data_IF_626324619848
#
_entry.id   IF_626324619848
#
_cell.length_a   1.000
_cell.length_b   1.000
_cell.length_c   1.000
_cell.angle_alpha   90.00
_cell.angle_beta   90.00
_cell.angle_gamma   90.00
#
_symmetry.space_group_name_H-M   'P 1'
#
loop_
_entity.id
_entity.type
_entity.pdbx_description
1 polymer ?
#
# COMPACT_ATOMS: atom_id res chain seq x y z
N UNK A 1 -33.98 -16.57 -46.26
CA UNK A 1 -34.25 -16.90 -44.72
C UNK A 1 -35.55 -17.26 -44.47
N UNK A 2 -35.56 -18.80 -44.34
CA UNK A 2 -37.06 -19.48 -43.62
C UNK A 2 -38.47 -18.98 -42.87
N UNK A 3 -39.19 -19.20 -43.65
CA UNK A 3 -39.75 -18.55 -43.30
C UNK A 3 -40.85 -18.64 -41.32
N UNK A 4 -40.53 -20.11 -40.82
CA UNK A 4 -40.39 -20.18 -39.62
C UNK A 4 -38.50 -19.50 -38.82
N UNK A 5 -37.96 -19.58 -39.35
CA UNK A 5 -36.97 -18.30 -38.61
C UNK A 5 -37.48 -17.16 -38.73
N UNK A 6 -37.83 -16.67 -39.28
CA UNK A 6 -38.61 -14.91 -39.22
C UNK A 6 -40.23 -15.27 -38.36
N UNK A 7 -40.55 -16.26 -37.64
CA UNK A 7 -41.63 -16.44 -36.98
C UNK A 7 -41.15 -16.67 -35.68
N UNK A 8 -39.83 -17.65 -35.65
CA UNK A 8 -39.26 -17.39 -34.17
C UNK A 8 -38.60 -16.20 -33.88
N UNK A 9 -37.93 -15.65 -34.64
CA UNK A 9 -37.55 -14.24 -34.07
C UNK A 9 -38.59 -13.07 -33.75
N UNK A 10 -39.70 -13.46 -34.50
CA UNK A 10 -40.71 -12.16 -33.87
C UNK A 10 -41.55 -12.96 -32.63
N UNK A 11 -41.41 -14.09 -32.44
CA UNK A 11 -42.02 -14.59 -31.30
C UNK A 11 -40.85 -14.40 -30.04
N UNK A 12 -39.56 -14.28 -30.12
CA UNK A 12 -38.73 -14.05 -29.70
C UNK A 12 -38.75 -12.54 -28.91
N UNK A 13 -38.80 -11.65 -30.26
CA UNK A 13 -38.87 -10.04 -29.87
C UNK A 13 -40.24 -10.34 -28.89
N UNK A 14 -41.45 -10.59 -29.12
CA UNK A 14 -42.61 -10.72 -28.36
C UNK A 14 -42.31 -11.09 -27.02
N UNK A 15 -41.65 -11.82 -26.31
CA UNK A 15 -41.30 -12.68 -24.93
C UNK A 15 -40.35 -11.84 -24.80
N UNK A 16 -39.65 -11.03 -25.41
CA UNK A 16 -38.18 -10.27 -24.77
C UNK A 16 -39.13 -9.16 -24.38
N UNK A 17 -39.99 -8.60 -25.17
CA UNK A 17 -40.70 -7.13 -24.84
C UNK A 17 -41.83 -7.10 -24.16
N UNK A 18 -42.65 -8.25 -23.98
CA UNK A 18 -43.43 -8.68 -22.80
C UNK A 18 -42.81 -9.11 -21.57
N UNK A 19 -42.04 -9.28 -21.38
CA UNK A 19 -40.88 -9.63 -20.30
C UNK A 19 -39.97 -8.28 -19.38
N UNK A 20 -39.58 -7.66 -21.09
CA UNK A 20 -39.09 -5.90 -20.48
C UNK A 20 -40.15 -5.19 -19.97
N UNK A 21 -41.30 -5.73 -20.39
CA UNK A 21 -42.94 -4.38 -19.60
C UNK A 21 -43.36 -5.37 -18.45
N UNK A 22 -43.44 -6.53 -18.17
CA UNK A 22 -43.16 -6.98 -17.29
C UNK A 22 -42.39 -6.58 -16.16
N UNK A 23 -41.21 -6.38 -16.53
CA UNK A 23 -40.19 -6.12 -14.91
C UNK A 23 -40.02 -4.69 -15.61
N UNK A 24 -40.70 -3.93 -15.78
CA UNK A 24 -40.75 -2.31 -15.43
C UNK A 24 -41.30 -2.16 -13.83
N UNK A 25 -40.44 -1.34 -12.82
CA UNK A 25 -40.72 -1.26 -11.72
C UNK A 25 -42.32 -0.65 -11.55
N UNK A 26 -43.62 -0.72 -11.08
CA UNK A 26 -44.59 0.03 -10.67
C UNK A 26 -44.38 1.22 -10.27
N UNK A 27 -44.96 2.15 -10.67
CA UNK A 27 -45.17 3.56 -9.95
C UNK A 27 -44.97 3.94 -8.40
N UNK A 28 -45.49 2.93 -7.86
CA UNK A 28 -45.18 3.04 -6.41
C UNK A 28 -43.62 2.25 -5.66
N UNK A 29 -43.29 1.24 -6.29
CA UNK A 29 -41.88 1.09 -6.15
C UNK A 29 -40.77 2.44 -6.39
N UNK A 30 -40.88 2.96 -7.32
CA UNK A 30 -40.13 4.28 -8.11
C UNK A 30 -40.25 4.95 -6.72
N UNK A 31 -41.58 5.32 -6.55
CA UNK A 31 -41.96 6.34 -5.06
C UNK A 31 -41.14 5.87 -3.93
N UNK A 32 -41.38 4.89 -3.69
CA UNK A 32 -40.89 3.71 -2.22
C UNK A 32 -38.84 4.29 -2.39
N UNK A 33 -38.44 4.19 -3.34
CA UNK A 33 -37.02 3.95 -3.70
C UNK A 33 -36.69 5.72 -3.67
N UNK A 34 -37.57 6.41 -4.05
CA UNK A 34 -37.18 7.98 -4.01
C UNK A 34 -37.23 8.44 -2.39
N UNK A 35 -38.29 8.24 -1.84
CA UNK A 35 -38.73 8.29 0.06
C UNK A 35 -37.29 7.60 0.39
N UNK A 36 -36.90 6.31 -0.21
CA UNK A 36 -35.69 5.90 0.80
C UNK A 36 -34.28 6.41 0.46
N UNK A 37 -34.55 7.29 -0.70
CA UNK A 37 -32.99 8.22 -1.41
C UNK A 37 -32.90 9.87 -0.39
N UNK A 38 -34.30 10.28 -0.56
CA UNK A 38 -34.38 11.46 0.47
C UNK A 38 -34.18 10.87 1.66
N UNK A 39 -34.30 9.62 2.27
CA UNK A 39 -34.17 9.44 3.77
C UNK A 39 -32.52 9.26 3.69
N UNK A 40 -31.92 8.41 3.20
CA UNK A 40 -30.25 8.65 2.61
C UNK A 40 -29.66 9.93 2.59
N UNK A 41 -30.14 11.01 1.66
CA UNK A 41 -29.55 12.04 1.70
C UNK A 41 -29.99 13.30 2.80
N UNK A 42 -30.99 13.33 3.92
CA UNK A 42 -31.49 13.46 4.91
C UNK A 42 -30.10 12.87 5.98
N UNK A 43 -30.19 11.55 5.96
CA UNK A 43 -28.83 10.83 7.09
C UNK A 43 -27.83 11.28 6.58
N UNK A 44 -27.16 12.16 5.33
CA UNK A 44 -25.97 11.92 4.84
C UNK A 44 -25.93 13.72 5.51
N UNK A 45 -27.06 14.38 4.82
CA UNK A 45 -27.07 15.93 5.25
C UNK A 45 -26.71 15.89 6.81
N UNK A 46 -27.78 15.41 7.60
CA UNK A 46 -27.06 15.21 9.26
C UNK A 46 -26.17 14.79 9.88
N UNK A 47 -25.37 13.37 9.11
CA UNK A 47 -23.94 12.87 9.62
C UNK A 47 -22.82 14.29 9.16
N UNK A 48 -23.04 15.25 8.43
CA UNK A 48 -22.36 16.35 7.59
C UNK A 48 -22.53 17.36 8.50
N UNK A 49 -23.63 17.52 8.85
CA UNK A 49 -23.96 18.63 9.89
C UNK A 49 -23.50 18.77 11.18
N UNK A 50 -23.73 17.19 11.76
CA UNK A 50 -23.04 16.78 13.00
C UNK A 50 -21.43 16.68 13.21
N UNK A 51 -20.86 16.33 12.05
CA UNK A 51 -19.52 16.64 12.13
C UNK A 51 -19.06 17.90 12.03
N UNK A 52 -19.53 19.07 11.39
CA UNK A 52 -19.74 20.74 10.97
C UNK A 52 -19.89 20.94 12.49
N UNK A 53 -20.79 20.70 12.84
CA UNK A 53 -21.22 20.68 14.71
C UNK A 53 -19.63 20.46 15.80
N UNK A 54 -19.95 18.67 15.44
CA UNK A 54 -18.14 18.48 16.28
C UNK A 54 -16.92 18.93 16.07
N UNK A 55 -16.68 19.72 14.54
CA UNK A 55 -15.69 20.32 14.45
C UNK A 55 -15.34 21.61 14.65
N UNK A 56 -16.93 22.41 15.18
CA UNK A 56 -16.90 23.57 15.76
C UNK A 56 -16.68 23.30 17.23
N UNK A 57 -17.63 22.26 17.92
CA UNK A 57 -17.44 22.51 19.55
C UNK A 57 -15.81 22.00 19.67
N UNK A 58 -14.95 20.94 18.89
CA UNK A 58 -13.51 21.12 18.90
C UNK A 58 -12.59 22.42 18.91
N UNK A 59 -13.41 23.05 17.62
CA UNK A 59 -12.67 24.44 17.63
C UNK A 59 -13.02 25.47 18.03
N UNK A 60 -14.02 25.50 18.93
CA UNK A 60 -14.26 26.27 20.45
C UNK A 60 -13.94 25.63 21.33
N UNK A 61 -13.40 24.31 21.60
CA UNK A 61 -12.75 23.48 22.66
C UNK A 61 -10.62 24.30 22.81
N UNK A 62 -10.63 24.14 21.40
CA UNK A 62 -9.14 24.78 20.82
C UNK A 62 -8.69 26.06 21.25
N UNK A 63 -10.05 26.93 21.23
CA UNK A 63 -10.17 28.67 21.64
C UNK A 63 -9.96 28.43 22.89
N UNK A 64 -10.39 28.03 23.61
CA UNK A 64 -10.79 28.06 25.02
C UNK A 64 -8.74 27.31 26.20
N UNK A 65 -8.81 26.58 25.02
CA UNK A 65 -7.02 25.97 25.68
C UNK A 65 -6.37 26.90 25.04
N UNK A 66 -6.02 27.97 24.07
CA UNK A 66 -4.95 28.73 23.60
C UNK A 66 -4.90 29.99 24.54
N UNK A 67 -5.65 30.01 25.67
CA UNK A 67 -5.92 31.22 26.83
C UNK A 67 -5.09 31.00 28.03
N UNK A 68 -5.02 29.77 28.40
CA UNK A 68 -4.32 29.30 29.79
C UNK A 68 -3.26 28.98 29.68
N UNK A 69 -2.94 30.24 30.00
CA UNK A 69 -1.29 30.38 30.63
C UNK A 69 -0.75 29.18 31.48
N UNK A 70 -1.33 28.63 32.21
CA UNK A 70 -0.98 27.41 33.16
C UNK A 70 -0.83 26.19 32.43
N UNK A 71 -1.01 25.77 31.14
CA UNK A 71 -0.99 25.17 30.41
C UNK A 71 0.34 24.13 30.37
N UNK A 72 0.36 22.94 30.28
CA UNK A 72 2.25 22.75 29.99
C UNK A 72 2.39 22.52 28.63
N UNK A 73 3.46 23.12 28.59
CA UNK A 73 4.43 23.11 27.09
C UNK A 73 3.49 24.61 26.99
N UNK A 74 2.77 25.60 27.19
CA UNK A 74 2.34 27.01 27.09
C UNK A 74 3.17 27.80 26.00
N UNK A 75 4.56 27.69 26.60
CA UNK A 75 5.74 28.43 26.03
C UNK A 75 6.02 28.05 24.75
N UNK A 76 5.60 26.85 24.56
CA UNK A 76 6.52 25.69 23.31
C UNK A 76 5.18 25.96 22.62
N UNK A 77 4.06 26.80 22.56
CA UNK A 77 2.74 27.27 21.73
C UNK A 77 3.24 28.42 20.87
N UNK A 78 4.07 28.80 21.26
CA UNK A 78 4.12 29.76 20.71
C UNK A 78 5.55 29.94 20.39
N UNK A 79 5.65 30.43 18.93
CA UNK A 79 7.09 30.30 18.35
C UNK A 79 6.87 30.96 16.59
N UNK A 80 8.33 30.92 16.05
CA UNK A 80 7.76 31.09 14.65
C UNK A 80 8.28 29.65 14.02
N UNK A 81 7.60 28.91 12.63
CA UNK A 81 7.83 27.74 12.24
C UNK A 81 9.78 28.17 11.42
N UNK A 82 9.89 27.52 11.07
CA UNK A 82 11.59 27.33 10.34
C UNK A 82 11.83 25.83 9.78
N UNK A 83 12.08 26.32 8.27
CA UNK A 83 12.54 24.60 7.78
C UNK A 83 13.77 24.34 8.28
N UNK A 84 14.51 23.04 8.31
CA UNK A 84 15.59 22.53 8.36
C UNK A 84 15.39 21.76 7.43
N UNK A 85 17.19 20.95 7.10
CA UNK A 85 17.09 20.57 5.63
C UNK A 85 18.38 19.41 6.65
N UNK A 86 18.08 17.84 6.51
CA UNK A 86 19.01 16.72 6.71
C UNK A 86 19.28 16.48 5.39
N UNK A 87 20.04 16.05 5.17
CA UNK A 87 20.50 15.52 3.69
C UNK A 87 21.69 14.34 3.62
N UNK A 88 22.07 13.75 2.81
CA UNK A 88 22.82 13.02 2.23
C UNK A 88 22.88 12.61 0.73
N UNK A 89 23.90 11.61 0.05
CA UNK A 89 24.08 11.77 -1.43
C UNK A 89 22.60 11.12 -1.80
N UNK A 90 21.53 10.53 -1.15
CA UNK A 90 20.42 9.69 -1.71
C UNK A 90 19.05 10.30 -1.38
N UNK A 91 19.37 10.93 -0.25
CA UNK A 91 17.70 11.78 0.18
C UNK A 91 18.02 13.00 0.79
N UNK A 92 17.08 13.96 0.64
CA UNK A 92 16.65 15.41 1.77
C UNK A 92 15.86 14.98 2.32
N UNK A 93 15.54 15.32 3.70
CA UNK A 93 14.23 15.31 3.98
C UNK A 93 14.31 16.70 4.50
N UNK A 94 13.00 17.60 4.88
CA UNK A 94 12.74 18.87 5.24
C UNK A 94 12.08 18.71 6.66
N UNK A 95 12.72 19.42 7.70
CA UNK A 95 11.81 19.51 9.15
C UNK A 95 11.28 20.53 8.61
N UNK A 96 9.88 20.83 10.29
CA UNK A 96 9.21 21.80 10.39
C UNK A 96 9.65 21.94 11.89
N UNK A 97 10.56 23.14 12.36
CA UNK A 97 10.24 23.81 13.82
C UNK A 97 9.07 23.54 14.61
N UNK A 98 7.74 23.57 13.99
CA UNK A 98 6.58 23.45 14.31
C UNK A 98 6.29 21.90 13.80
N UNK A 99 5.86 21.31 14.91
CA UNK A 99 5.61 19.78 15.11
C UNK A 99 7.03 18.89 15.76
N UNK A 100 7.66 19.45 14.65
CA UNK A 100 9.43 18.77 15.04
C UNK A 100 9.64 17.70 14.34
N UNK A 101 8.79 17.50 12.97
CA UNK A 101 8.76 16.18 12.20
C UNK A 101 8.83 16.78 10.84
N UNK A 102 9.58 15.44 9.94
CA UNK A 102 9.77 15.29 8.33
C UNK A 102 8.64 16.31 8.01
N UNK A 103 8.37 17.30 7.12
CA UNK A 103 7.50 17.46 6.15
C UNK A 103 7.41 17.39 4.98
N UNK A 104 8.57 17.16 4.42
CA UNK A 104 9.09 17.00 2.97
C UNK A 104 10.48 16.07 2.82
N UNK A 105 10.06 14.90 2.15
CA UNK A 105 11.51 13.67 1.73
C UNK A 105 11.22 13.82 0.10
N UNK A 106 12.57 14.14 -0.27
CA UNK A 106 13.21 14.20 -1.52
C UNK A 106 13.96 12.73 -1.46
N UNK A 107 13.75 12.06 -2.73
CA UNK A 107 14.72 11.18 -3.08
C UNK A 107 15.45 11.54 -4.39
N UNK A 108 16.58 11.89 -3.73
CA UNK A 108 17.85 12.10 -5.21
C UNK A 108 17.90 10.68 -5.72
N UNK A 109 18.49 11.03 -7.46
CA UNK A 109 18.64 10.11 -8.07
C UNK A 109 17.46 9.08 -9.00
N UNK A 110 16.20 9.60 -9.02
CA UNK A 110 15.51 8.94 -9.33
C UNK A 110 14.50 10.15 -10.01
N UNK A 111 13.74 10.17 -11.11
CA UNK A 111 13.07 10.76 -12.27
C UNK A 111 11.41 10.91 -11.54
N UNK A 112 11.49 12.50 -11.26
CA UNK A 112 9.98 12.61 -10.34
C UNK A 112 9.12 13.44 -11.63
N UNK A 113 8.33 12.20 -12.45
CA UNK A 113 7.39 13.04 -13.43
C UNK A 113 6.44 14.00 -12.90
N UNK A 114 6.72 15.19 -13.62
CA UNK A 114 4.82 15.65 -13.76
C UNK A 114 3.73 15.05 -14.19
N UNK A 115 3.33 14.45 -13.53
CA UNK A 115 1.83 13.85 -13.75
C UNK A 115 0.85 14.67 -14.44
N UNK A 116 0.60 16.17 -13.97
CA UNK A 116 0.03 17.01 -15.26
C UNK A 116 0.70 17.37 -16.22
N UNK A 117 1.81 17.14 -16.95
CA UNK A 117 2.23 17.17 -18.22
C UNK A 117 2.76 16.18 -18.55
N UNK A 118 1.74 15.63 -20.47
CA UNK A 118 2.48 14.64 -20.75
C UNK A 118 3.81 14.81 -21.25
N UNK A 119 4.37 15.85 -21.81
CA UNK A 119 5.32 16.47 -22.68
C UNK A 119 6.83 15.93 -21.63
N UNK A 120 7.00 15.72 -20.77
CA UNK A 120 7.93 15.63 -19.54
C UNK A 120 9.30 16.49 -19.32
N UNK A 121 8.77 17.88 -20.27
CA UNK A 121 9.42 19.14 -19.66
C UNK A 121 10.25 19.15 -18.39
N UNK A 122 8.60 19.60 -17.26
CA UNK A 122 8.62 19.73 -16.17
C UNK A 122 9.09 18.51 -15.35
N UNK A 123 9.78 17.65 -15.93
CA UNK A 123 10.22 16.25 -14.76
C UNK A 123 11.36 16.90 -14.05
N UNK A 124 11.51 16.36 -13.02
CA UNK A 124 12.71 16.39 -11.77
C UNK A 124 13.63 15.59 -11.86
N UNK A 125 14.63 15.48 -12.05
CA UNK A 125 15.90 14.52 -11.41
C UNK A 125 16.10 14.00 -9.86
N UNK A 126 14.90 14.30 -9.18
CA UNK A 126 14.40 13.57 -7.87
C UNK A 126 13.49 13.51 -7.92
N UNK A 127 12.59 12.53 -6.91
CA UNK A 127 11.45 12.36 -6.46
C UNK A 127 11.05 13.17 -5.49
N UNK A 128 9.40 13.62 -5.41
CA UNK A 128 9.11 14.04 -3.92
C UNK A 128 8.07 13.06 -3.46
N UNK A 129 8.23 12.22 -2.81
CA UNK A 129 7.64 10.98 -1.69
C UNK A 129 6.49 11.53 -1.31
N UNK A 130 6.52 12.40 -0.54
CA UNK A 130 5.51 13.89 0.16
C UNK A 130 6.30 14.94 0.18
N UNK A 131 5.24 16.09 0.46
CA UNK A 131 5.20 17.44 0.91
C UNK A 131 4.23 18.01 2.42
N UNK A 132 4.18 18.66 2.92
CA UNK A 132 3.31 19.49 3.63
C UNK A 132 1.81 19.23 3.45
N UNK A 133 1.20 19.52 2.22
CA UNK A 133 0.12 19.09 1.94
C UNK A 133 -0.52 18.12 1.40
N UNK A 134 0.18 16.94 1.81
CA UNK A 134 0.08 15.77 1.66
C UNK A 134 0.14 14.83 2.96
N UNK A 135 1.43 14.77 3.61
CA UNK A 135 1.28 14.10 4.63
C UNK A 135 1.20 15.00 6.26
N UNK A 136 0.89 14.43 6.96
CA UNK A 136 0.72 15.02 8.49
C UNK A 136 1.27 13.50 9.29
N UNK A 137 1.97 14.11 10.11
CA UNK A 137 2.80 13.04 11.30
C UNK A 137 2.56 13.90 12.63
N UNK A 138 1.79 13.32 13.52
CA UNK A 138 1.72 13.73 14.98
C UNK A 138 2.20 12.82 15.94
N UNK A 139 2.55 13.39 16.93
CA UNK A 139 3.22 12.26 18.33
C UNK A 139 2.44 13.36 19.12
N UNK A 140 1.69 12.35 19.92
CA UNK A 140 0.43 12.58 20.98
C UNK A 140 1.04 11.48 22.16
N UNK A 141 1.13 12.54 23.02
CA UNK A 141 1.99 12.13 24.78
C UNK A 141 0.56 12.41 25.55
N UNK A 142 -0.18 10.74 25.83
CA UNK A 142 -1.77 10.75 27.16
C UNK A 142 -1.13 11.33 28.48
N UNK A 143 -1.54 12.38 28.75
CA UNK A 143 -1.44 12.91 30.15
C UNK A 143 -2.74 12.84 30.75
N UNK A 144 -2.75 12.93 31.86
CA UNK A 144 -3.39 12.88 33.13
C UNK A 144 -4.96 13.79 32.41
N UNK A 145 -4.36 15.26 32.38
CA UNK A 145 -5.21 16.52 31.98
C UNK A 145 -5.43 16.63 30.70
N UNK A 146 -4.50 16.84 29.73
CA UNK A 146 -4.77 16.91 28.75
C UNK A 146 -3.50 16.53 27.58
N UNK A 147 -3.81 15.93 26.36
CA UNK A 147 -2.79 15.25 25.44
C UNK A 147 -1.98 16.40 25.52
N UNK A 148 -0.18 16.21 25.20
CA UNK A 148 0.06 17.16 24.67
C UNK A 148 0.69 16.43 23.05
N UNK A 149 0.13 17.45 22.20
CA UNK A 149 0.03 16.70 20.66
C UNK A 149 1.81 18.05 20.08
N UNK A 150 2.64 16.68 19.44
CA UNK A 150 3.64 17.69 18.89
C UNK A 150 3.39 19.18 17.99
N UNK A 151 2.55 18.85 17.11
CA UNK A 151 2.15 19.43 15.64
C UNK A 151 1.78 20.80 16.52
N UNK A 152 1.52 21.25 17.79
CA UNK A 152 0.74 22.38 18.13
C UNK A 152 2.01 22.59 19.01
N UNK A 153 3.19 22.40 18.89
CA UNK A 153 4.37 22.96 19.78
C UNK A 153 5.28 23.27 18.81
N UNK A 154 6.02 24.31 18.76
CA UNK A 154 7.59 25.10 18.54
C UNK A 154 8.54 24.53 19.34
N UNK A 155 9.77 24.02 18.44
CA UNK A 155 10.91 23.02 18.67
C UNK A 155 12.14 23.95 18.69
N UNK A 156 12.31 24.35 19.97
CA UNK A 156 13.63 25.03 18.89
C UNK A 156 15.48 23.83 18.47
N UNK A 157 15.72 24.30 17.91
CA UNK A 157 16.75 23.03 16.94
C UNK A 157 18.55 23.18 18.11
N UNK A 158 18.71 22.70 18.00
CA UNK A 158 20.14 22.09 18.41
C UNK A 158 20.95 20.94 17.23
N UNK A 159 22.29 21.15 17.80
CA UNK A 159 23.25 19.77 16.90
C UNK A 159 22.90 19.40 15.51
N UNK A 160 22.74 21.00 14.80
CA UNK A 160 22.63 20.41 13.64
C UNK A 160 23.26 20.07 12.52
N UNK A 161 23.24 19.34 12.09
CA UNK A 161 24.15 19.14 11.39
C UNK A 161 23.72 18.95 9.59
N UNK A 162 24.33 18.35 8.75
CA UNK A 162 24.03 17.47 7.63
C UNK A 162 22.79 16.36 7.79
N UNK A 163 23.02 15.59 8.78
CA UNK A 163 22.86 14.29 9.66
C UNK A 163 22.19 14.21 10.97
N UNK A 164 22.63 15.20 11.31
CA UNK A 164 21.50 15.36 12.99
C UNK A 164 21.00 16.41 13.13
N UNK A 165 19.71 16.38 14.29
CA UNK A 165 19.06 17.56 14.15
C UNK A 165 18.56 17.15 16.01
N UNK A 166 18.50 18.39 16.66
CA UNK A 166 18.39 18.18 17.78
C UNK A 166 17.03 18.98 18.26
N UNK A 167 15.47 18.57 18.06
CA UNK A 167 14.23 19.27 18.55
C UNK A 167 14.04 19.55 19.99
N UNK A 168 13.77 20.55 20.76
CA UNK A 168 13.62 20.54 22.29
C UNK A 168 12.54 20.99 22.39
N UNK A 169 11.38 21.41 22.48
CA UNK A 169 9.99 21.84 23.41
C UNK A 169 10.39 22.06 24.65
N UNK A 170 9.69 23.29 24.78
CA UNK A 170 10.31 23.69 26.34
C UNK A 170 9.01 23.46 26.98
N UNK A 171 8.31 22.93 28.05
CA UNK A 171 7.72 23.42 29.25
C UNK A 171 7.11 24.08 30.11
N UNK A 172 8.80 24.38 30.71
CA UNK A 172 8.98 25.33 31.74
C UNK A 172 9.27 24.65 33.07
N UNK A 173 10.01 25.04 34.36
CA UNK A 173 10.15 24.46 35.24
C UNK A 173 11.06 23.20 35.09
N UNK A 174 12.15 23.24 34.06
CA UNK A 174 12.91 22.14 33.83
C UNK A 174 12.12 21.06 32.84
N UNK A 175 11.28 20.95 32.44
CA UNK A 175 10.43 20.00 31.92
C UNK A 175 10.39 20.33 30.42
N UNK A 176 10.86 18.96 29.66
CA UNK A 176 11.01 19.21 28.22
C UNK A 176 10.89 17.97 27.44
N UNK A 177 10.38 17.96 26.64
CA UNK A 177 10.08 16.96 25.20
C UNK A 177 11.32 17.29 24.23
N UNK A 178 12.26 16.54 24.23
CA UNK A 178 13.43 16.57 22.96
C UNK A 178 13.09 15.23 21.92
N UNK A 179 13.36 15.70 20.77
CA UNK A 179 13.34 14.82 19.44
C UNK A 179 14.79 14.94 19.03
N UNK A 180 15.39 14.12 19.09
CA UNK A 180 16.81 13.32 18.52
C UNK A 180 16.75 12.64 17.27
N UNK A 181 16.89 13.37 16.07
CA UNK A 181 17.21 12.64 14.76
C UNK A 181 18.49 12.46 14.20
N UNK A 182 18.67 11.33 14.01
CA UNK A 182 19.56 10.91 13.33
C UNK A 182 19.90 10.26 11.48
N UNK A 183 20.13 11.09 10.69
CA UNK A 183 19.98 10.83 9.11
C UNK A 183 21.04 9.55 8.90
N UNK A 184 20.80 8.43 8.40
CA UNK A 184 22.27 7.83 8.14
C UNK A 184 22.63 7.87 6.76
N UNK A 185 23.40 7.27 5.90
CA UNK A 185 24.19 7.47 4.52
C UNK A 185 23.57 7.07 3.74
N UNK A 186 22.03 6.03 3.83
CA UNK A 186 21.25 5.75 3.07
C UNK A 186 20.16 5.94 3.46
N UNK A 187 18.81 5.69 2.98
CA UNK A 187 17.22 6.14 3.42
C UNK A 187 16.95 6.27 4.63
N UNK A 188 17.37 5.81 5.66
CA UNK A 188 16.86 5.67 7.05
C UNK A 188 17.39 7.31 7.99
N UNK A 189 16.14 7.48 8.74
CA UNK A 189 16.17 8.39 9.66
C UNK A 189 15.81 7.83 10.96
N UNK A 190 16.71 8.14 12.22
CA UNK A 190 16.45 7.09 13.54
C UNK A 190 16.06 8.89 14.39
N UNK A 191 15.07 8.50 15.01
CA UNK A 191 14.50 9.28 16.02
C UNK A 191 14.25 8.72 17.30
N UNK A 192 15.00 9.23 18.31
CA UNK A 192 14.19 8.92 20.16
C UNK A 192 13.93 9.99 20.43
N UNK A 193 12.58 9.52 20.71
CA UNK A 193 11.74 10.54 21.91
C UNK A 193 11.71 10.70 23.45
N UNK A 194 12.39 11.69 23.88
CA UNK A 194 12.49 11.71 25.16
C UNK A 194 11.69 12.74 26.08
N UNK A 195 11.05 12.29 27.22
CA UNK A 195 10.52 13.82 27.76
C UNK A 195 12.11 13.56 29.31
N UNK A 196 11.50 14.69 29.65
CA UNK A 196 13.02 15.28 30.90
C UNK A 196 11.83 16.19 32.05
N UNK A 197 11.64 15.53 33.27
CA UNK A 197 11.06 15.91 34.30
C UNK A 197 9.47 15.95 34.14
N UNK A 198 8.72 14.75 33.57
CA UNK A 198 7.28 14.77 33.52
C UNK A 198 6.44 13.61 33.89
N UNK A 199 7.43 12.80 35.02
CA UNK A 199 6.90 11.40 35.54
C UNK A 199 5.84 12.19 36.39
N UNK A 200 5.42 13.06 36.64
CA UNK A 200 3.77 13.39 37.38
C UNK A 200 3.05 13.42 36.83
N UNK A 201 2.77 13.60 35.25
CA UNK A 201 2.26 14.45 34.80
C UNK A 201 0.94 13.18 33.54
N UNK A 202 1.58 12.23 33.91
CA UNK A 202 1.08 10.52 33.06
C UNK A 202 0.89 9.79 33.93
N UNK A 203 -0.66 9.16 33.83
CA UNK A 203 -1.19 8.39 34.93
C UNK A 203 -0.45 6.84 34.62
N UNK A 204 0.05 6.60 35.98
CA UNK A 204 0.90 5.15 36.20
C UNK A 204 0.58 4.06 35.34
N UNK A 205 0.96 3.72 34.48
CA UNK A 205 0.83 2.00 33.85
C UNK A 205 -0.05 2.70 32.56
N UNK A 206 -0.12 3.99 32.25
CA UNK A 206 -0.68 3.87 30.71
C UNK A 206 0.01 4.93 29.84
N UNK A 207 1.21 4.85 30.18
CA UNK A 207 2.08 6.38 29.33
C UNK A 207 2.49 5.35 28.27
N UNK A 208 1.59 5.84 27.37
CA UNK A 208 1.62 5.95 25.58
C UNK A 208 1.97 6.82 25.00
N UNK A 209 3.10 6.77 23.77
CA UNK A 209 3.16 7.58 22.60
C UNK A 209 1.82 6.81 21.66
N UNK A 210 1.10 7.93 21.12
CA UNK A 210 0.39 8.14 20.31
C UNK A 210 1.18 8.57 18.77
N UNK A 211 0.83 7.86 17.01
CA UNK A 211 1.61 8.06 16.48
C UNK A 211 0.21 8.42 15.62
N UNK A 212 -0.42 9.41 14.72
CA UNK A 212 -0.78 9.43 14.01
C UNK A 212 -0.19 9.70 12.85
N UNK A 213 -0.45 9.41 11.76
CA UNK A 213 0.49 9.29 10.69
C UNK A 213 -0.77 9.41 9.38
N UNK A 214 -0.75 10.38 8.60
CA UNK A 214 -1.83 10.30 7.32
C UNK A 214 -0.82 10.87 6.33
N UNK A 215 -1.47 10.14 5.08
CA UNK A 215 -0.41 10.76 3.62
C UNK A 215 -1.71 10.49 2.45
N UNK A 216 -1.61 11.12 1.81
CA UNK A 216 -1.93 11.26 0.40
C UNK A 216 -1.16 10.92 -0.67
N UNK A 217 -0.83 9.54 -0.87
CA UNK A 217 -0.25 9.27 -1.94
C UNK A 217 -0.13 9.30 -3.41
N UNK A 218 1.27 10.17 -3.23
CA UNK A 218 1.36 11.03 -4.74
C UNK A 218 1.63 10.12 -5.79
N UNK A 219 1.00 10.37 -6.96
CA UNK A 219 1.38 9.44 -8.02
C UNK A 219 2.25 10.07 -8.97
N UNK A 220 3.41 8.98 -9.02
CA UNK A 220 4.58 8.86 -9.54
C UNK A 220 4.64 9.14 -10.88
N UNK A 221 3.73 7.80 -11.73
CA UNK A 221 4.09 7.78 -13.03
C UNK A 221 2.57 8.36 -13.71
N UNK A 222 2.95 8.03 -14.85
CA UNK A 222 1.83 8.29 -15.83
C UNK A 222 0.47 7.55 -15.68
N UNK A 223 1.06 6.00 -15.72
CA UNK A 223 0.19 4.98 -15.63
C UNK A 223 -0.73 5.05 -14.14
N UNK A 224 -1.61 5.69 -13.87
CA UNK A 224 -2.52 5.96 -12.19
C UNK A 224 -3.01 4.65 -12.35
N UNK A 225 -3.16 3.91 -13.13
CA UNK A 225 -4.24 2.41 -12.99
C UNK A 225 -3.06 1.54 -12.35
N UNK A 226 -2.12 1.30 -13.29
CA UNK A 226 -0.98 0.46 -13.03
C UNK A 226 -0.01 0.45 -11.55
N UNK A 227 -0.15 2.07 -11.51
CA UNK A 227 0.73 2.22 -10.21
C UNK A 227 -0.11 1.95 -9.17
N UNK A 228 -1.27 2.15 -9.20
CA UNK A 228 -2.50 2.31 -7.64
C UNK A 228 -2.72 0.66 -7.85
N UNK A 229 -2.22 -0.18 -8.42
CA UNK A 229 -2.52 -1.91 -7.84
C UNK A 229 -1.49 -2.12 -7.25
N UNK A 230 -0.60 -1.62 -7.03
CA UNK A 230 0.70 -1.96 -6.25
C UNK A 230 0.72 -0.62 -4.54
N UNK A 231 -0.25 0.19 -4.64
CA UNK A 231 0.28 1.27 -3.64
C UNK A 231 -1.13 0.84 -2.58
N UNK A 232 -0.68 0.52 -1.21
CA UNK A 232 -1.87 -0.34 0.01
C UNK A 232 -0.88 0.37 0.68
N UNK A 233 -1.31 0.22 2.14
CA UNK A 233 -0.63 0.16 3.44
C UNK A 233 -0.13 -1.12 4.03
N UNK A 234 1.09 -1.42 4.21
CA UNK A 234 1.54 -2.33 4.87
C UNK A 234 2.05 -2.90 6.28
N UNK A 235 2.18 -3.94 6.70
CA UNK A 235 2.62 -3.80 7.80
C UNK A 235 3.26 -4.94 8.46
N UNK A 236 4.06 -5.31 9.57
CA UNK A 236 4.35 -6.77 10.16
C UNK A 236 4.58 -6.55 11.87
N UNK A 237 4.07 -7.71 11.83
CA UNK A 237 3.33 -8.33 13.31
C UNK A 237 4.57 -8.79 13.74
N UNK A 238 5.01 -8.51 15.01
CA UNK A 238 5.71 -8.66 15.94
C UNK A 238 5.73 -10.33 16.52
N UNK A 239 7.24 -10.92 16.01
CA UNK A 239 7.26 -12.53 15.68
C UNK A 239 6.39 -12.97 14.38
N UNK A 240 5.53 -12.48 14.14
CA UNK A 240 4.40 -12.94 13.03
C UNK A 240 5.07 -12.59 11.47
N UNK A 241 4.04 -12.75 10.47
CA UNK A 241 4.80 -12.38 9.14
C UNK A 241 4.27 -10.72 8.44
N UNK A 242 4.41 -10.30 7.59
CA UNK A 242 4.15 -9.10 6.60
C UNK A 242 2.43 -9.41 6.45
N UNK A 243 1.63 -8.13 6.66
CA UNK A 243 0.46 -8.11 6.36
C UNK A 243 0.20 -7.06 5.45
N UNK A 244 -0.85 -6.91 4.48
CA UNK A 244 -1.12 -5.82 3.72
C UNK A 244 -2.48 -5.50 3.56
N UNK A 245 -2.91 -4.08 3.72
CA UNK A 245 -4.59 -4.00 3.53
C UNK A 245 -4.36 -4.20 1.50
N UNK A 246 -6.25 -3.98 1.42
CA UNK A 246 -6.69 -4.22 0.08
C UNK A 246 -5.86 -2.86 -0.99
N UNK A 247 -5.44 -3.72 -2.00
CA UNK A 247 -4.76 -3.03 -3.45
C UNK A 247 -5.63 -2.95 -4.22
N UNK A 248 -7.12 -3.15 -3.89
CA UNK A 248 -8.08 -3.22 -4.93
C UNK A 248 -9.63 -1.88 -4.62
N UNK A 249 -9.37 -1.72 -2.88
CA UNK A 249 -10.88 -1.12 -2.85
C UNK A 249 -10.29 -0.86 -1.40
N UNK A 250 -11.75 0.44 -0.85
CA UNK A 250 -11.45 0.81 0.60
C UNK A 250 -10.68 -0.03 1.65
N UNK A 251 -10.19 0.09 2.21
CA UNK A 251 -9.79 -0.95 3.51
C UNK A 251 -9.59 -0.39 4.94
N UNK A 252 -10.49 -0.99 5.89
CA UNK A 252 -9.89 -0.10 7.40
C UNK A 252 -9.65 -1.49 8.26
N UNK A 253 -8.40 -1.43 8.79
CA UNK A 253 -8.31 -2.51 9.38
C UNK A 253 -7.41 -2.46 10.60
N UNK A 254 -8.49 -2.94 11.60
CA UNK A 254 -7.82 -2.80 13.19
C UNK A 254 -6.74 -3.97 13.13
N UNK A 255 -5.68 -4.10 14.08
CA UNK A 255 -4.42 -4.42 14.07
C UNK A 255 -4.99 -5.23 15.72
N UNK A 256 -5.18 -7.19 15.39
CA UNK A 256 -5.28 -8.08 16.47
C UNK A 256 -3.85 -8.37 17.53
N UNK A 257 -2.90 -8.08 17.07
CA UNK A 257 -1.43 -8.49 17.00
C UNK A 257 -0.80 -7.45 17.14
N UNK A 258 0.27 -6.71 18.09
CA UNK A 258 1.33 -6.04 17.91
C UNK A 258 2.16 -5.88 16.76
N UNK A 259 2.61 -4.83 16.12
CA UNK A 259 3.07 -4.56 14.94
C UNK A 259 4.92 -3.82 14.81
N UNK A 260 5.72 -4.32 14.11
CA UNK A 260 6.93 -4.07 14.38
C UNK A 260 6.94 -2.46 13.52
N UNK A 261 5.92 -2.43 12.21
CA UNK A 261 6.13 -1.77 11.54
C UNK A 261 4.82 -1.43 10.54
N UNK A 262 4.88 -0.07 9.80
CA UNK A 262 3.66 0.05 9.44
C UNK A 262 4.62 0.86 7.99
N UNK A 263 4.51 0.42 6.51
CA UNK A 263 4.25 1.42 5.65
C UNK A 263 3.28 1.88 4.60
N UNK A 264 3.34 3.07 4.58
CA UNK A 264 2.44 3.98 3.53
C UNK A 264 3.73 3.74 2.03
N UNK A 265 2.95 2.28 1.25
CA UNK A 265 4.00 2.04 -0.29
C UNK A 265 3.29 2.39 -1.26
N UNK A 266 3.47 2.99 -2.48
CA UNK A 266 3.13 3.22 -3.63
C UNK A 266 3.59 1.78 -4.61
N UNK A 267 3.90 1.94 -5.73
CA UNK A 267 4.97 0.75 -7.07
C UNK A 267 6.22 0.94 -6.48
N UNK A 268 6.92 1.93 -6.55
CA UNK A 268 8.31 1.97 -6.24
C UNK A 268 8.68 2.83 -4.69
N UNK A 269 8.02 3.14 -4.14
CA UNK A 269 8.81 3.86 -2.82
C UNK A 269 7.90 3.53 -1.97
N UNK A 270 8.62 3.67 -0.70
CA UNK A 270 7.80 2.99 0.63
C UNK A 270 7.78 4.22 1.60
N UNK A 271 7.46 4.90 2.06
CA UNK A 271 7.69 5.34 3.63
C UNK A 271 7.20 4.32 4.45
N UNK A 272 8.04 3.98 5.87
CA UNK A 272 7.79 3.24 6.84
C UNK A 272 8.27 4.12 8.06
N UNK A 273 7.72 3.17 9.23
CA UNK A 273 8.00 3.54 10.34
C UNK A 273 7.98 2.65 11.09
N UNK A 274 9.26 2.11 11.92
CA UNK A 274 9.14 1.04 12.91
C UNK A 274 9.66 1.51 14.06
N UNK A 275 9.51 0.57 15.01
CA UNK A 275 9.10 0.90 16.39
C UNK A 275 10.10 0.09 17.36
N UNK A 276 11.09 0.07 18.07
CA UNK A 276 12.01 -0.80 19.18
C UNK A 276 11.19 -1.46 20.13
N UNK A 277 9.99 -0.79 20.10
CA UNK A 277 9.09 -1.74 21.36
C UNK A 277 7.83 -2.03 20.72
N UNK A 278 8.24 -2.08 19.41
CA UNK A 278 6.94 -2.50 18.47
C UNK A 278 5.50 -1.28 18.78
N UNK A 279 4.56 -1.58 17.82
CA UNK A 279 3.43 -1.07 18.48
C UNK A 279 2.20 -2.05 19.07
N UNK A 280 1.34 -1.00 20.29
CA UNK A 280 0.94 -2.09 20.66
C UNK A 280 -0.41 -2.65 19.47
N UNK A 281 -1.08 -3.78 19.76
CA UNK A 281 -2.12 -4.43 19.75
C UNK A 281 -3.48 -3.06 19.81
N UNK A 282 -4.45 -3.24 18.21
CA UNK A 282 -5.46 -2.30 17.94
C UNK A 282 -5.72 -1.08 17.15
N UNK A 283 -3.87 -1.06 17.11
CA UNK A 283 -3.83 0.02 15.82
C UNK A 283 -4.83 0.35 14.67
N UNK A 284 -5.01 1.02 14.38
CA UNK A 284 -6.19 1.52 13.26
C UNK A 284 -4.99 1.95 11.67
N UNK A 285 -5.61 0.81 11.14
CA UNK A 285 -5.03 1.23 9.83
C UNK A 285 -6.06 1.32 8.25
N UNK A 286 -5.94 2.57 7.92
CA UNK A 286 -6.80 2.90 6.56
C UNK A 286 -6.10 3.06 5.29
N UNK A 287 -6.64 2.33 4.35
CA UNK A 287 -6.28 2.50 2.66
C UNK A 287 -7.69 3.00 2.24
N UNK A 288 -8.04 4.14 1.26
CA UNK A 288 -8.58 4.78 0.65
C UNK A 288 -8.36 4.99 -0.34
N UNK A 289 -8.53 4.37 -2.11
CA UNK A 289 -8.44 4.80 -3.01
C UNK A 289 -9.29 5.98 -3.54
N UNK A 290 -8.32 6.84 -4.18
CA UNK A 290 -8.55 8.27 -4.83
C UNK A 290 -8.81 7.85 -6.14
N UNK A 291 -9.67 9.32 -6.50
CA UNK A 291 -10.24 9.19 -8.22
C UNK A 291 -8.76 9.92 -9.03
N UNK A 292 -8.36 9.10 -10.18
CA UNK A 292 -7.84 9.79 -11.21
C UNK A 292 -7.37 10.58 -11.49
N UNK A 293 -8.24 11.78 -11.42
CA UNK A 293 -8.15 13.67 -11.53
C UNK A 293 -7.72 13.84 -10.60
N UNK A 294 -7.07 13.47 -9.03
CA UNK A 294 -6.82 13.89 -8.50
C UNK A 294 -5.40 13.90 -8.17
N UNK A 295 -4.69 13.51 -9.37
CA UNK A 295 -3.11 12.97 -9.54
C UNK A 295 -2.44 12.12 -8.10
N UNK A 296 -3.27 11.88 -7.39
CA UNK A 296 -3.03 10.86 -5.92
C UNK A 296 -3.89 9.37 -6.16
N UNK A 297 -2.89 8.58 -5.74
CA UNK A 297 -3.31 6.89 -6.05
C UNK A 297 -4.34 6.81 -4.84
N UNK A 298 -3.90 7.13 -3.37
CA UNK A 298 -4.71 6.51 -2.04
C UNK A 298 -4.34 7.31 -1.14
N UNK A 299 -5.47 7.51 -0.43
CA UNK A 299 -5.67 8.48 1.15
C UNK A 299 -5.01 7.13 2.06
N UNK A 300 -3.99 7.17 3.08
CA UNK A 300 -3.14 6.43 4.26
C UNK A 300 -3.67 7.40 5.52
N UNK A 301 -3.99 6.27 6.56
CA UNK A 301 -3.59 6.69 7.95
C UNK A 301 -3.36 5.26 8.82
N UNK A 302 -3.03 5.87 9.58
CA UNK A 302 -2.12 4.93 10.85
C UNK A 302 -2.00 5.27 11.99
N UNK A 303 -3.21 5.04 13.13
CA UNK A 303 -3.11 5.61 14.17
C UNK A 303 -2.34 4.29 15.28
N UNK A 304 -1.19 4.84 15.56
CA UNK A 304 -0.54 3.50 16.18
C UNK A 304 -0.30 4.19 17.87
N UNK A 305 -0.11 3.20 18.66
CA UNK A 305 0.72 3.41 20.10
C UNK A 305 1.56 2.86 20.76
N UNK A 306 2.10 3.15 20.99
CA UNK A 306 3.78 2.36 21.47
C UNK A 306 3.93 2.99 23.27
N UNK A 307 4.48 2.11 24.04
CA UNK A 307 5.32 2.70 25.28
C UNK A 307 5.65 3.90 25.41
N UNK A 308 5.59 4.65 26.44
CA UNK A 308 6.46 5.89 26.41
C UNK A 308 7.47 6.23 27.94
N UNK A 309 8.40 6.45 28.15
CA UNK A 309 8.88 6.72 29.72
C UNK A 309 8.90 8.23 29.86
N UNK A 310 7.80 8.68 30.95
CA UNK A 310 8.17 9.86 31.12
C UNK A 310 9.32 10.49 32.23
N UNK A 311 9.88 9.67 32.47
CA UNK A 311 10.79 9.41 33.32
C UNK A 311 12.09 10.20 32.47
N UNK A 312 11.94 9.48 31.56
CA UNK A 312 13.21 9.97 30.45
C UNK A 312 14.44 9.41 30.42
N UNK A 313 14.69 8.07 31.10
CA UNK A 313 15.16 6.77 31.49
C UNK A 313 15.48 5.95 30.29
N UNK A 314 14.58 6.32 29.73
CA UNK A 314 14.11 5.23 28.31
C UNK A 314 13.59 5.87 27.30
N UNK A 315 14.30 5.97 26.44
CA UNK A 315 13.48 6.46 25.58
C UNK A 315 12.95 5.64 24.20
N UNK A 316 11.43 6.46 23.52
CA UNK A 316 10.66 5.86 22.73
C UNK A 316 11.70 6.52 21.08
N UNK A 317 11.81 5.03 20.72
CA UNK A 317 13.06 4.98 19.65
C UNK A 317 12.35 4.51 18.28
N UNK A 318 12.74 5.32 17.19
CA UNK A 318 12.01 4.91 15.97
C UNK A 318 12.71 4.67 14.90
N UNK A 319 12.68 4.04 13.73
CA UNK A 319 13.59 4.34 12.93
C UNK A 319 12.53 4.37 11.36
N UNK A 320 12.28 5.50 10.30
CA UNK A 320 11.72 5.45 9.60
C UNK A 320 12.74 5.35 7.99
N UNK A 321 11.96 4.57 7.24
CA UNK A 321 12.66 4.23 5.85
C UNK A 321 11.66 5.28 4.66
N UNK A 322 12.87 6.32 4.22
CA UNK A 322 11.81 6.83 2.96
C UNK A 322 12.37 6.37 1.79
N UNK A 323 12.41 5.42 0.97
CA UNK A 323 12.87 5.06 0.11
C UNK A 323 12.60 4.19 -1.08
N UNK A 324 13.05 3.72 -1.68
CA UNK A 324 12.88 2.89 -3.20
C UNK A 324 12.65 1.40 -2.91
N UNK A 325 11.72 0.79 -2.99
CA UNK A 325 11.40 -0.44 -2.90
C UNK A 325 12.01 -1.50 -4.06
N UNK A 326 13.06 -1.35 -3.73
CA UNK A 326 14.29 -2.39 -4.16
C UNK A 326 14.71 -3.56 -3.09
N UNK A 327 14.86 -4.92 -3.45
CA UNK A 327 14.57 -6.42 -2.88
C UNK A 327 15.52 -6.03 -1.79
N UNK A 328 17.18 -5.95 -2.55
CA UNK A 328 18.23 -6.28 -2.23
C UNK A 328 18.92 -4.68 -1.22
N UNK A 329 18.50 -3.38 -1.55
CA UNK A 329 18.44 -2.46 -0.52
C UNK A 329 17.46 -2.35 0.80
N UNK A 330 16.43 -3.05 0.29
CA UNK A 330 15.85 -3.31 1.77
C UNK A 330 16.09 -4.36 2.99
N UNK A 331 16.51 -5.73 1.92
CA UNK A 331 17.28 -6.53 2.61
C UNK A 331 18.69 -5.52 3.88
N UNK A 332 19.48 -4.94 3.26
CA UNK A 332 20.55 -4.18 3.57
C UNK A 332 19.78 -3.20 4.59
N UNK A 333 18.60 -2.35 4.34
CA UNK A 333 18.47 -1.85 5.76
C UNK A 333 17.62 -2.11 6.37
N UNK A 334 17.58 -3.75 6.69
CA UNK A 334 16.95 -4.00 7.54
C UNK A 334 18.20 -4.78 8.67
N UNK A 335 18.95 -5.10 7.80
CA UNK A 335 20.15 -5.01 8.38
C UNK A 335 20.82 -3.80 9.53
N UNK A 336 20.75 -2.35 8.66
CA UNK A 336 21.08 -1.31 9.23
C UNK A 336 20.16 -1.11 10.23
N UNK A 337 19.20 -1.54 10.79
CA UNK A 337 18.28 -1.53 12.01
C UNK A 337 19.02 -1.49 13.26
N UNK A 338 19.11 -1.05 13.75
CA UNK A 338 19.69 -1.18 15.47
C UNK A 338 18.79 -2.08 16.72
N UNK A 339 17.33 -2.42 16.34
CA UNK A 339 16.62 -2.89 16.87
C UNK A 339 17.17 -4.03 16.85
N UNK A 340 17.97 -4.81 15.95
CA UNK A 340 17.79 -6.54 16.01
C UNK A 340 16.76 -6.90 16.18
N UNK A 341 15.52 -6.89 15.47
CA UNK A 341 14.49 -7.36 14.96
C UNK A 341 14.91 -7.99 13.34
N UNK A 342 14.06 -8.58 12.74
CA UNK A 342 14.04 -9.70 11.67
C UNK A 342 12.71 -8.68 10.99
N UNK A 343 12.73 -7.36 10.54
CA UNK A 343 11.70 -6.45 9.47
C UNK A 343 11.08 -7.15 8.28
N UNK A 344 11.84 -8.05 7.77
CA UNK A 344 11.43 -8.79 6.25
C UNK A 344 11.34 -7.32 5.50
N UNK A 345 11.79 -6.72 5.66
CA UNK A 345 11.51 -5.32 4.64
C UNK A 345 11.43 -5.30 3.21
N UNK A 346 12.09 -6.43 2.74
CA UNK A 346 12.06 -7.09 0.84
C UNK A 346 10.52 -7.31 0.98
N UNK A 347 9.77 -7.90 1.65
CA UNK A 347 8.54 -7.99 1.48
C UNK A 347 7.64 -6.92 0.86
N UNK A 348 8.33 -5.99 0.96
CA UNK A 348 7.26 -4.37 0.66
C UNK A 348 7.43 -4.72 -1.42
N UNK A 349 7.98 -5.21 -1.48
CA UNK A 349 8.54 -5.35 -3.25
C UNK A 349 7.12 -7.08 -3.24
N UNK A 350 6.41 -6.16 -4.29
CA UNK A 350 5.59 -7.33 -4.37
C UNK A 350 6.19 -8.31 -5.79
N UNK A 351 6.99 -9.71 -5.58
CA UNK A 351 7.30 -10.64 -5.82
C UNK A 351 6.58 -11.11 -7.08
N UNK A 352 5.55 -11.15 -7.11
CA UNK A 352 4.25 -11.63 -7.95
C UNK A 352 3.38 -13.31 -7.02
N UNK A 353 2.92 -13.91 -7.07
CA UNK A 353 2.12 -15.04 -6.43
C UNK A 353 3.10 -15.95 -6.15
N UNK A 354 2.93 -16.71 -5.42
CA UNK A 354 3.93 -17.26 -3.90
C UNK A 354 5.08 -18.20 -4.58
N UNK A 355 4.62 -19.18 -5.13
CA UNK A 355 5.05 -20.09 -6.77
C UNK A 355 5.89 -19.53 -7.28
N UNK A 356 5.90 -18.07 -7.97
CA UNK A 356 7.19 -16.97 -8.27
C UNK A 356 7.65 -16.71 -7.15
N UNK A 357 7.57 -16.02 -6.24
CA UNK A 357 8.03 -15.29 -5.34
C UNK A 357 9.41 -15.91 -5.08
N UNK A 358 9.22 -17.96 -5.06
CA UNK A 358 10.02 -18.28 -4.76
C UNK A 358 11.15 -18.64 -6.26
N UNK A 359 10.51 -18.85 -7.56
CA UNK A 359 11.39 -18.06 -8.44
C UNK A 359 12.31 -17.04 -8.64
N UNK A 360 11.73 -16.03 -8.48
CA UNK A 360 12.17 -14.78 -8.52
C UNK A 360 13.22 -14.51 -7.69
N UNK A 361 12.91 -15.24 -6.39
CA UNK A 361 13.73 -14.71 -5.48
C UNK A 361 15.13 -15.85 -5.36
N UNK A 362 15.05 -16.85 -5.26
CA UNK A 362 16.16 -17.89 -5.55
C UNK A 362 17.22 -17.90 -7.24
N UNK A 363 16.04 -17.69 -8.27
CA UNK A 363 16.32 -17.90 -9.53
C UNK A 363 16.73 -16.31 -10.08
N UNK A 364 15.19 -15.57 -10.51
CA UNK A 364 15.47 -14.75 -11.55
C UNK A 364 16.11 -13.56 -10.86
N UNK A 365 16.28 -13.25 -9.43
CA UNK A 365 17.29 -11.93 -9.08
C UNK A 365 19.03 -11.89 -9.14
N UNK A 366 18.98 -13.59 -9.11
CA UNK A 366 20.48 -13.49 -8.78
C UNK A 366 21.12 -13.68 -10.35
N UNK A 367 20.50 -14.13 -11.26
CA UNK A 367 20.76 -14.63 -12.81
C UNK A 367 20.50 -12.79 -13.32
N UNK A 368 19.49 -12.24 -13.06
CA UNK A 368 19.88 -10.42 -13.23
C UNK A 368 20.72 -10.02 -12.82
N UNK A 369 20.97 -9.84 -11.75
CA UNK A 369 22.09 -9.18 -11.13
C UNK A 369 23.24 -9.92 -11.59
N UNK A 370 23.18 -10.88 -12.02
CA UNK A 370 24.76 -11.51 -12.81
C UNK A 370 24.93 -10.91 -14.07
N UNK A 371 23.91 -10.57 -14.79
CA UNK A 371 23.81 -10.47 -16.38
C UNK A 371 24.04 -8.77 -16.38
N UNK A 372 23.10 -7.73 -15.42
CA UNK A 372 22.95 -6.61 -15.48
C UNK A 372 24.96 -5.81 -14.80
N UNK A 373 25.59 -6.94 -14.72
CA UNK A 373 26.95 -6.73 -14.64
C UNK A 373 28.08 -6.79 -16.13
N UNK A 374 27.53 -7.40 -16.55
CA UNK A 374 28.01 -7.29 -18.38
C UNK A 374 27.45 -6.66 -19.18
N UNK A 375 25.79 -6.63 -19.38
CA UNK A 375 25.29 -6.49 -20.16
C UNK A 375 24.48 -5.07 -19.95
N UNK A 376 23.67 -4.40 -20.90
CA UNK A 376 22.83 -3.70 -20.46
C UNK A 376 21.36 -3.79 -20.70
N UNK A 377 20.31 -3.17 -19.02
CA UNK A 377 19.33 -3.91 -18.96
C UNK A 377 18.27 -4.26 -20.40
N UNK A 378 18.43 -3.70 -21.54
CA UNK A 378 17.47 -4.42 -22.14
C UNK A 378 18.21 -5.85 -22.91
N UNK A 379 19.20 -5.75 -23.29
CA UNK A 379 20.21 -6.76 -23.39
C UNK A 379 19.79 -8.18 -22.57
N UNK A 380 20.19 -7.98 -20.95
CA UNK A 380 19.72 -8.84 -19.79
C UNK A 380 17.90 -9.13 -20.14
N UNK A 381 17.25 -8.50 -19.83
CA UNK A 381 15.88 -8.92 -20.60
C UNK A 381 15.48 -10.00 -21.56
N UNK A 382 16.48 -9.67 -22.79
CA UNK A 382 16.64 -10.86 -23.69
C UNK A 382 17.09 -11.73 -23.57
N UNK A 383 18.17 -11.72 -22.87
CA UNK A 383 18.66 -13.26 -22.53
C UNK A 383 18.44 -14.33 -21.37
N UNK A 384 17.27 -13.26 -20.14
CA UNK A 384 16.39 -13.60 -19.47
C UNK A 384 15.63 -14.77 -19.98
N UNK A 385 14.40 -14.24 -21.26
CA UNK A 385 13.94 -14.74 -21.82
C UNK A 385 14.00 -15.74 -22.28
N UNK A 386 15.19 -16.05 -23.18
CA UNK A 386 15.80 -16.81 -23.90
C UNK A 386 16.06 -18.05 -23.02
N UNK A 387 16.80 -17.65 -21.72
CA UNK A 387 17.28 -18.68 -20.95
C UNK A 387 15.92 -19.17 -20.22
N UNK A 388 14.41 -19.01 -20.16
CA UNK A 388 13.39 -19.41 -19.37
C UNK A 388 12.97 -20.27 -20.82
N UNK A 389 12.83 -19.62 -21.79
CA UNK A 389 12.34 -19.96 -22.98
C UNK A 389 13.08 -21.80 -23.16
N UNK A 390 14.54 -21.89 -23.21
CA UNK A 390 15.43 -22.65 -23.04
C UNK A 390 15.12 -24.12 -21.83
N UNK A 391 14.79 -23.08 -20.50
CA UNK A 391 14.53 -24.43 -19.37
C UNK A 391 13.01 -24.78 -19.63
N UNK A 392 11.99 -23.85 -20.29
CA UNK A 392 11.02 -24.50 -20.35
C UNK A 392 10.64 -25.30 -22.24
N UNK A 393 11.63 -24.94 -22.83
CA UNK A 393 11.59 -25.86 -24.29
C UNK A 393 11.49 -27.76 -23.92
N UNK A 394 12.12 -28.37 -23.15
CA UNK A 394 11.59 -29.83 -23.15
C UNK A 394 10.05 -29.99 -23.04
N UNK A 395 9.19 -28.81 -21.87
CA UNK A 395 7.67 -28.46 -21.61
C UNK A 395 7.10 -28.78 -22.92
N UNK A 396 7.53 -27.70 -23.25
CA UNK A 396 6.89 -26.85 -24.68
C UNK A 396 7.07 -28.11 -25.41
N UNK A 397 7.69 -28.46 -25.96
CA UNK A 397 8.32 -29.45 -27.13
C UNK A 397 7.06 -31.12 -26.69
N UNK A 398 7.15 -31.25 -25.58
CA UNK A 398 6.14 -32.26 -25.29
C UNK A 398 4.27 -31.85 -25.46
N UNK A 399 4.19 -30.64 -24.90
CA UNK A 399 2.99 -30.33 -25.34
C UNK A 399 3.11 -29.87 -26.81
N UNK A 400 3.08 -29.25 -27.51
CA UNK A 400 3.48 -29.41 -29.34
C UNK A 400 3.28 -30.21 -29.45
N UNK A 401 3.90 -31.48 -29.17
CA UNK A 401 3.89 -32.74 -29.69
C UNK A 401 2.86 -33.29 -29.30
N UNK A 402 2.01 -33.61 -28.40
CA UNK A 402 0.48 -33.66 -27.89
C UNK A 402 -0.36 -33.08 -28.73
N UNK A 403 -0.30 -31.66 -29.18
CA UNK A 403 -1.52 -31.04 -29.93
C UNK A 403 -1.25 -32.03 -31.36
N UNK A 404 -0.13 -32.09 -31.48
CA UNK A 404 0.28 -32.39 -33.11
C UNK A 404 -0.37 -33.69 -33.24
N UNK A 405 -0.06 -34.84 -32.20
CA UNK A 405 -1.11 -36.23 -32.08
C UNK A 405 -2.93 -35.89 -32.29
N UNK A 406 -2.70 -34.94 -31.56
CA UNK A 406 -4.39 -34.38 -31.37
C UNK A 406 -5.13 -34.35 -32.64
N UNK A 407 -4.45 -33.48 -33.91
CA UNK A 407 -4.69 -32.92 -34.57
C UNK A 407 -4.99 -34.03 -35.49
N UNK A 408 -3.99 -35.06 -35.55
CA UNK A 408 -4.07 -36.48 -36.63
C UNK A 408 -5.13 -37.30 -36.36
N UNK A 409 -5.31 -37.30 -35.14
CA UNK A 409 -6.60 -38.14 -33.76
C UNK A 409 -8.20 -37.58 -33.96
N UNK A 410 -7.82 -36.46 -34.64
CA UNK A 410 -9.11 -35.97 -34.75
C UNK A 410 -10.25 -36.14 -35.49
N UNK A 411 -9.73 -36.49 -36.81
CA UNK A 411 -10.36 -37.31 -37.61
C UNK A 411 -10.67 -38.31 -37.28
N UNK A 412 -10.03 -39.53 -37.21
CA UNK A 412 -10.21 -40.75 -36.17
C UNK A 412 -11.39 -40.74 -35.29
N UNK A 413 -11.77 -39.79 -34.66
CA UNK A 413 -12.12 -39.25 -33.03
C UNK A 413 -13.66 -38.91 -33.90
N UNK A 414 -13.76 -38.43 -34.69
CA UNK A 414 -15.10 -37.70 -35.72
C UNK A 414 -15.39 -39.00 -36.12
N UNK A 415 -14.71 -39.65 -37.04
CA UNK A 415 -15.05 -40.82 -37.53
C UNK A 415 -15.80 -42.38 -36.23
N UNK A 416 -15.62 -42.49 -35.35
CA UNK A 416 -15.86 -43.52 -34.51
C UNK A 416 -16.86 -42.98 -33.20
N UNK A 417 -17.05 -41.48 -33.32
CA UNK A 417 -17.99 -40.72 -32.46
C UNK A 417 -19.09 -40.23 -33.53
N UNK A 418 -19.49 -40.40 -34.81
CA UNK A 418 -20.44 -40.50 -35.80
C UNK A 418 -21.63 -40.86 -35.64
N UNK A 419 -21.02 -41.87 -34.78
CA UNK A 419 -22.50 -42.90 -34.26
C UNK A 419 -23.35 -42.59 -33.29
N UNK A 420 -22.52 -41.60 -32.24
CA UNK A 420 -23.32 -41.38 -31.07
C UNK A 420 -23.74 -39.64 -31.28
N UNK A 421 -24.48 -39.22 -31.72
CA UNK A 421 -25.12 -37.88 -32.40
C UNK A 421 -26.84 -37.43 -31.31
N UNK A 422 -26.91 -38.66 -30.34
CA UNK A 422 -27.93 -38.58 -29.40
C UNK A 422 -27.60 -37.38 -28.19
N UNK A 423 -28.78 -36.96 -27.58
CA UNK A 423 -28.50 -36.26 -26.26
C UNK A 423 -28.49 -37.34 -25.20
N UNK A 424 -29.11 -38.54 -25.46
CA UNK A 424 -28.58 -39.63 -24.52
C UNK A 424 -27.72 -40.35 -24.72
N UNK A 425 -26.92 -40.23 -25.60
CA UNK A 425 -25.63 -41.20 -25.54
C UNK A 425 -24.30 -40.03 -25.40
N UNK A 426 -24.17 -38.93 -25.39
CA UNK A 426 -23.19 -38.02 -24.79
C UNK A 426 -22.48 -38.67 -23.92
N UNK A 427 -22.99 -38.95 -22.98
CA UNK A 427 -21.93 -39.64 -21.88
C UNK A 427 -20.85 -40.76 -22.60
N UNK A 428 -21.75 -41.69 -23.25
CA UNK A 428 -21.02 -42.81 -23.84
C UNK A 428 -19.74 -42.36 -24.87
N UNK A 429 -19.87 -41.18 -25.45
CA UNK A 429 -19.25 -40.39 -26.60
C UNK A 429 -17.96 -39.40 -25.97
N UNK A 430 -18.59 -39.43 -24.43
CA UNK A 430 -17.11 -39.04 -23.83
C UNK A 430 -16.52 -39.54 -23.26
N UNK A 431 -16.57 -40.62 -23.03
CA UNK A 431 -15.76 -42.47 -22.07
C UNK A 431 -15.06 -42.55 -23.87
N UNK A 432 -15.84 -43.02 -24.62
CA UNK A 432 -15.07 -43.75 -26.17
C UNK A 432 -14.41 -42.76 -26.24
N UNK A 433 -14.05 -41.51 -26.25
CA UNK A 433 -13.27 -40.38 -26.76
C UNK A 433 -12.22 -40.35 -25.66
N UNK A 434 -12.14 -40.66 -24.38
CA UNK A 434 -11.43 -40.25 -23.05
C UNK A 434 -10.65 -41.82 -23.59
N UNK A 435 -10.99 -43.28 -23.61
CA UNK A 435 -10.42 -43.93 -24.05
C UNK A 435 -9.98 -43.81 -25.68
N UNK A 436 -10.18 -43.20 -26.51
CA UNK A 436 -9.19 -43.23 -27.51
C UNK A 436 -8.11 -42.18 -27.20
N UNK A 437 -8.53 -40.95 -26.41
CA UNK A 437 -7.21 -40.39 -26.14
C UNK A 437 -6.18 -41.20 -25.52
N UNK A 438 -6.54 -42.18 -24.26
CA UNK A 438 -5.57 -42.82 -23.16
C UNK A 438 -4.83 -43.90 -24.50
N UNK A 439 -5.62 -44.34 -25.48
CA UNK A 439 -4.76 -45.21 -26.16
C UNK A 439 -3.59 -45.03 -27.01
N UNK A 440 -4.03 -43.76 -27.37
CA UNK A 440 -2.80 -42.96 -28.17
C UNK A 440 -1.79 -42.13 -27.69
N UNK A 441 -1.83 -42.58 -26.15
CA UNK A 441 -1.33 -41.23 -25.48
C UNK A 441 -1.53 -39.73 -25.66
N UNK A 442 -2.74 -39.63 -25.59
CA UNK A 442 -2.45 -37.86 -25.93
C UNK A 442 -3.45 -37.45 -24.89
N UNK A 443 -3.17 -36.24 -23.93
CA UNK A 443 -4.10 -35.81 -23.10
C UNK A 443 -4.68 -34.46 -24.02
N UNK A 444 -6.02 -34.55 -23.68
CA UNK A 444 -6.50 -33.16 -24.16
C UNK A 444 -6.20 -31.72 -23.26
N UNK A 445 -5.73 -31.97 -22.06
CA UNK A 445 -5.07 -31.05 -21.54
C UNK A 445 -3.77 -30.41 -21.91
N UNK A 446 -3.32 -31.75 -22.58
CA UNK A 446 -2.01 -30.92 -23.26
C UNK A 446 -2.18 -29.48 -24.02
N UNK A 447 -3.04 -29.23 -24.49
CA UNK A 447 -3.04 -27.95 -25.91
C UNK A 447 -3.16 -26.52 -24.82
N UNK A 448 -3.88 -26.35 -23.42
CA UNK A 448 -4.11 -25.37 -22.66
C UNK A 448 -2.86 -25.68 -21.45
N UNK A 449 -2.15 -26.30 -21.47
CA UNK A 449 -0.72 -26.68 -20.03
C UNK A 449 0.60 -25.71 -21.13
N UNK A 450 0.60 -25.43 -22.12
CA UNK A 450 2.24 -24.12 -22.58
C UNK A 450 1.20 -23.22 -22.10
N UNK A 451 -0.08 -22.57 -22.00
CA UNK A 451 -0.53 -21.51 -21.95
C UNK A 451 -0.77 -21.56 -20.27
N UNK A 452 -1.22 -22.59 -19.59
CA UNK A 452 -1.14 -22.47 -18.20
C UNK A 452 -0.15 -22.37 -17.50
N UNK A 453 1.25 -22.88 -18.08
CA UNK A 453 2.45 -22.79 -17.62
C UNK A 453 3.00 -21.21 -18.21
N UNK A 454 2.92 -20.98 -19.49
CA UNK A 454 3.27 -19.85 -19.64
C UNK A 454 2.40 -18.74 -19.23
N UNK A 455 1.04 -18.38 -18.53
CA UNK A 455 0.54 -17.76 -17.94
C UNK A 455 0.93 -17.05 -16.91
N UNK A 456 1.39 -17.22 -15.79
CA UNK A 456 2.29 -16.72 -14.69
C UNK A 456 3.71 -16.59 -15.00
N UNK A 457 4.35 -16.79 -16.20
CA UNK A 457 5.26 -16.12 -16.72
C UNK A 457 5.32 -14.45 -17.10
N UNK A 458 4.26 -14.70 -17.44
CA UNK A 458 3.40 -12.98 -18.49
C UNK A 458 2.74 -12.28 -17.43
#
# INVERSE_FOLDING_TARGET
MDKNTITGFVLMALVLFGFAWWQTPSDEEIAQERVEFVKDSIAKAQKIAEQKQEASKAANKTNTANTDTTSLFYTATKGVAKDIVLQNSKIALTFNTKGGVVRKAIIKGYKGHNVASKDRKTDKNYVTLFDEADQNLNFILATKNQNIETQNLYFTPSNLTDSTLTLTATAGNGKTLTLDYKLTKNYMLRLDVKATGMNGLFNPGKNQLIVDWQDKCKQQELGHSFENRYATVTYKKTGGGVEHLSEAQDDDKKTEEMIDWVAFKNQFFSAVIISKDGFTTGANLKSTPLAKETHYLKSYQANLSTIFDPTGVKTSDFEFYFGPNDFRLLQSIDKESHFGKDLEMQQLVNLGWPLFRIINRWFTIYVFDWLSKFFPMGVVLILITLLLKFITYPMVKKSYMSSAKMRVLKPKLDEATKQYNKPEDQMKKQQAMMQMYSEYGVSPLSGCLPMLIQMPIW
#
